data_IF_863013817176
#
_entry.id   IF_863013817176
#
_cell.length_a   1.000
_cell.length_b   1.000
_cell.length_c   1.000
_cell.angle_alpha   90.00
_cell.angle_beta   90.00
_cell.angle_gamma   90.00
#
_symmetry.space_group_name_H-M   'P 1'
#
loop_
_entity.id
_entity.type
_entity.pdbx_description
1 polymer ?
#
# COMPACT_ATOMS: atom_id res chain seq x y z
N UNK A 1 -21.74 27.72 -41.37
CA UNK A 1 -20.49 26.92 -41.17
C UNK A 1 -19.97 26.33 -39.43
N UNK A 2 -20.55 26.34 -38.64
CA UNK A 2 -20.98 26.53 -37.57
C UNK A 2 -21.40 24.76 -37.49
N UNK A 3 -22.19 24.17 -38.42
CA UNK A 3 -22.93 22.76 -38.02
C UNK A 3 -21.92 21.79 -38.69
N UNK A 4 -21.16 21.94 -39.27
CA UNK A 4 -19.88 21.01 -39.54
C UNK A 4 -18.56 20.41 -39.13
N UNK A 5 -18.63 21.28 -37.83
CA UNK A 5 -17.64 20.68 -36.58
C UNK A 5 -18.11 20.26 -35.93
N UNK A 6 -19.18 20.23 -35.51
CA UNK A 6 -19.77 19.47 -34.16
C UNK A 6 -20.37 18.07 -34.11
N UNK A 7 -20.40 17.47 -35.62
CA UNK A 7 -21.05 16.55 -36.79
C UNK A 7 -19.24 15.50 -36.74
N UNK A 8 -18.08 16.16 -36.95
CA UNK A 8 -16.91 15.75 -37.34
C UNK A 8 -16.32 15.16 -35.64
N UNK A 9 -16.82 15.81 -34.96
CA UNK A 9 -15.84 15.82 -33.26
C UNK A 9 -17.21 14.59 -32.61
N UNK A 10 -18.68 14.31 -32.86
CA UNK A 10 -19.07 13.37 -32.67
C UNK A 10 -18.72 12.03 -33.10
N UNK A 11 -18.99 12.26 -34.36
CA UNK A 11 -18.36 10.67 -35.07
C UNK A 11 -16.88 10.41 -34.83
N UNK A 12 -16.16 11.62 -34.43
CA UNK A 12 -14.73 10.71 -34.28
C UNK A 12 -14.69 10.46 -32.21
N UNK A 13 -15.69 10.81 -31.95
CA UNK A 13 -15.78 9.83 -30.22
C UNK A 13 -16.71 8.81 -30.32
N UNK A 14 -17.37 8.74 -31.66
CA UNK A 14 -18.09 7.09 -31.81
C UNK A 14 -16.95 6.07 -32.02
N UNK A 15 -16.32 6.50 -32.88
CA UNK A 15 -15.32 5.69 -33.49
C UNK A 15 -14.01 5.19 -32.15
N UNK A 16 -13.71 5.97 -31.00
CA UNK A 16 -13.01 5.92 -30.66
C UNK A 16 -13.49 4.70 -29.52
N UNK A 17 -14.72 4.21 -29.27
CA UNK A 17 -15.04 3.89 -28.16
C UNK A 17 -15.67 2.60 -28.90
N UNK A 18 -15.26 2.52 -29.75
CA UNK A 18 -16.11 1.18 -30.81
C UNK A 18 -16.17 0.08 -30.26
N UNK A 19 -14.86 0.08 -30.08
CA UNK A 19 -14.61 -1.53 -29.26
C UNK A 19 -14.39 -1.72 -28.12
N UNK A 20 -14.84 -0.73 -27.15
CA UNK A 20 -15.20 -0.94 -25.78
C UNK A 20 -17.18 -1.12 -26.07
N UNK A 21 -17.38 -0.59 -26.60
CA UNK A 21 -18.82 -0.50 -26.74
C UNK A 21 -19.18 -2.15 -26.91
N UNK A 22 -18.82 -2.45 -28.00
CA UNK A 22 -18.92 -4.15 -28.28
C UNK A 22 -18.60 -5.23 -27.10
N UNK A 23 -17.86 -4.82 -26.19
CA UNK A 23 -17.93 -5.53 -24.75
C UNK A 23 -18.63 -5.45 -24.15
N UNK A 24 -19.31 -4.50 -23.79
CA UNK A 24 -20.12 -3.91 -22.81
C UNK A 24 -21.74 -3.87 -23.67
N UNK A 25 -22.06 -3.96 -24.92
CA UNK A 25 -22.92 -3.93 -25.20
C UNK A 25 -23.54 -5.07 -26.12
N UNK A 26 -22.93 -6.37 -25.67
CA UNK A 26 -22.92 -7.84 -25.80
C UNK A 26 -22.36 -8.66 -25.14
N UNK A 27 -23.42 -9.84 -24.97
CA UNK A 27 -23.30 -10.86 -24.15
C UNK A 27 -21.94 -12.02 -24.88
N UNK A 28 -21.42 -12.92 -23.69
CA UNK A 28 -20.12 -13.57 -24.11
C UNK A 28 -20.04 -14.55 -23.14
N UNK A 29 -19.17 -15.64 -23.99
CA UNK A 29 -19.24 -16.93 -22.73
C UNK A 29 -17.88 -17.15 -21.29
N UNK A 30 -17.43 -15.73 -21.76
CA UNK A 30 -16.63 -14.92 -20.79
C UNK A 30 -17.12 -13.82 -20.02
N UNK A 31 -18.58 -13.40 -19.67
CA UNK A 31 -19.46 -12.75 -19.28
C UNK A 31 -19.69 -12.75 -17.99
N UNK A 32 -19.68 -11.90 -16.95
CA UNK A 32 -19.85 -12.67 -15.62
C UNK A 32 -21.75 -12.68 -15.92
N UNK A 33 -22.31 -14.10 -15.08
CA UNK A 33 -23.76 -14.16 -15.07
C UNK A 33 -24.81 -13.18 -14.63
N UNK A 34 -24.01 -12.18 -13.79
CA UNK A 34 -25.36 -10.89 -13.64
C UNK A 34 -24.96 -10.21 -14.32
N UNK A 35 -23.88 -10.21 -15.88
CA UNK A 35 -23.92 -9.11 -16.64
C UNK A 35 -25.09 -8.80 -17.53
N UNK A 36 -25.39 -7.53 -17.21
CA UNK A 36 -26.89 -7.24 -18.35
C UNK A 36 -25.85 -6.44 -19.28
N UNK A 37 -25.50 -6.65 -20.59
CA UNK A 37 -24.86 -5.74 -21.80
C UNK A 37 -25.70 -4.41 -21.96
N UNK A 38 -25.41 -3.05 -21.54
CA UNK A 38 -26.17 -1.72 -21.77
C UNK A 38 -24.79 -0.99 -22.43
N UNK A 39 -25.23 0.04 -23.57
CA UNK A 39 -24.64 1.33 -23.47
C UNK A 39 -24.75 2.12 -22.51
N UNK A 40 -25.76 2.35 -21.19
CA UNK A 40 -25.24 3.02 -19.99
C UNK A 40 -24.10 2.57 -18.98
N UNK A 41 -23.72 1.15 -19.71
CA UNK A 41 -22.68 1.41 -18.58
C UNK A 41 -21.25 1.95 -19.54
N UNK A 42 -20.77 2.23 -20.79
CA UNK A 42 -20.03 3.31 -21.25
C UNK A 42 -20.53 4.43 -20.47
N UNK A 43 -21.60 5.25 -20.54
CA UNK A 43 -22.10 6.41 -20.15
C UNK A 43 -21.50 6.47 -18.49
N UNK A 44 -22.04 5.32 -17.67
CA UNK A 44 -21.53 5.46 -16.04
C UNK A 44 -19.83 5.43 -16.04
N UNK A 45 -19.14 4.64 -16.64
CA UNK A 45 -17.72 4.58 -16.87
C UNK A 45 -17.02 6.08 -17.14
N UNK A 46 -17.45 6.72 -17.98
CA UNK A 46 -17.43 7.81 -18.39
C UNK A 46 -17.76 8.95 -17.63
N UNK A 47 -18.79 9.22 -17.35
CA UNK A 47 -19.29 10.49 -16.63
C UNK A 47 -19.51 10.13 -15.17
N UNK A 48 -20.07 9.30 -14.47
CA UNK A 48 -19.79 9.23 -13.15
C UNK A 48 -18.87 8.03 -12.44
N UNK A 49 -18.26 7.02 -13.11
CA UNK A 49 -17.14 6.08 -12.14
C UNK A 49 -15.88 7.11 -11.99
N UNK A 50 -15.94 6.93 -11.13
CA UNK A 50 -14.77 8.05 -9.97
C UNK A 50 -13.66 6.84 -9.61
N UNK A 51 -12.59 7.29 -10.29
CA UNK A 51 -11.16 6.33 -9.60
C UNK A 51 -10.59 7.09 -9.41
N UNK A 52 -9.88 6.63 -7.92
CA UNK A 52 -8.88 7.15 -7.15
C UNK A 52 -7.49 6.40 -7.56
N UNK A 53 -6.19 7.17 -8.21
CA UNK A 53 -5.15 6.61 -8.51
C UNK A 53 -4.43 6.87 -6.94
N UNK A 54 -3.51 6.11 -6.30
CA UNK A 54 -2.68 6.59 -5.49
C UNK A 54 -0.73 5.94 -5.57
N UNK A 55 -0.56 7.24 -5.69
CA UNK A 55 0.93 7.11 -6.46
C UNK A 55 0.75 7.73 -7.76
N UNK A 56 1.92 8.63 -8.03
CA UNK A 56 2.30 8.83 -9.38
C UNK A 56 3.45 8.74 -9.71
N UNK A 57 3.76 7.38 -9.69
CA UNK A 57 5.60 6.78 -9.43
C UNK A 57 5.52 6.14 -10.57
N UNK A 58 6.28 5.34 -11.04
CA UNK A 58 6.36 4.40 -12.19
C UNK A 58 5.31 3.96 -12.89
N UNK A 59 4.30 3.21 -12.25
CA UNK A 59 3.21 2.15 -12.37
C UNK A 59 1.91 3.37 -12.34
N UNK A 60 1.88 4.41 -11.52
CA UNK A 60 0.92 5.26 -10.99
C UNK A 60 0.62 6.16 -12.56
N UNK A 61 1.62 6.59 -13.24
CA UNK A 61 1.60 7.22 -14.13
C UNK A 61 1.22 6.30 -15.76
N UNK A 62 1.42 4.93 -15.44
CA UNK A 62 1.07 3.90 -16.41
C UNK A 62 -0.57 3.78 -16.47
N UNK A 63 -0.80 3.64 -15.10
CA UNK A 63 -2.33 3.77 -14.55
C UNK A 63 -3.21 4.71 -15.38
N UNK A 64 -2.80 5.65 -14.31
CA UNK A 64 -3.21 6.88 -15.20
C UNK A 64 -3.56 7.05 -16.76
N UNK A 65 -2.36 7.26 -17.08
CA UNK A 65 -2.74 6.49 -18.84
C UNK A 65 -3.83 5.81 -19.26
N UNK A 66 -3.42 4.16 -19.02
CA UNK A 66 -4.53 3.29 -19.00
C UNK A 66 -5.80 3.35 -18.84
N UNK A 67 -6.23 3.73 -17.74
CA UNK A 67 -7.53 4.09 -17.25
C UNK A 67 -8.23 5.54 -18.09
N UNK A 68 -7.45 6.83 -18.25
CA UNK A 68 -7.71 7.79 -19.17
C UNK A 68 -8.19 7.45 -20.61
N UNK A 69 -7.28 6.36 -21.19
CA UNK A 69 -7.68 6.11 -22.54
C UNK A 69 -8.23 4.69 -22.60
N UNK A 70 -8.81 4.29 -21.86
CA UNK A 70 -9.62 3.32 -21.08
C UNK A 70 -11.41 4.05 -20.73
N UNK A 71 -11.96 5.13 -21.48
CA UNK A 71 -12.85 6.19 -20.67
C UNK A 71 -13.19 6.76 -19.66
N UNK A 72 -12.31 6.44 -18.85
CA UNK A 72 -12.59 6.73 -17.69
C UNK A 72 -12.08 8.59 -17.55
N UNK A 73 -13.07 8.95 -17.14
CA UNK A 73 -13.23 10.66 -17.08
C UNK A 73 -12.80 10.96 -15.83
N UNK A 74 -13.60 10.98 -14.63
CA UNK A 74 -13.34 11.28 -13.47
C UNK A 74 -12.09 10.61 -12.78
N UNK A 75 -11.06 10.81 -12.78
CA UNK A 75 -9.62 10.20 -12.54
C UNK A 75 -9.17 11.54 -11.27
N UNK A 76 -8.70 10.84 -10.22
CA UNK A 76 -8.41 11.42 -8.85
C UNK A 76 -6.52 10.87 -8.58
N UNK A 77 -5.64 11.64 -8.39
CA UNK A 77 -4.24 11.40 -8.77
C UNK A 77 -3.94 12.36 -7.28
N UNK A 78 -3.91 11.08 -6.09
CA UNK A 78 -2.96 11.57 -4.79
C UNK A 78 -1.85 11.01 -4.81
N UNK A 79 -0.70 12.34 -4.64
CA UNK A 79 0.42 11.72 -4.24
C UNK A 79 1.57 13.12 -3.59
N UNK A 80 2.67 12.80 -2.92
CA UNK A 80 3.08 14.09 -2.31
C UNK A 80 4.54 14.49 -2.50
N UNK A 81 4.96 13.37 -3.11
CA UNK A 81 6.50 13.58 -3.81
C UNK A 81 6.50 14.68 -4.91
N UNK A 82 7.32 15.01 -5.46
CA UNK A 82 7.86 15.85 -6.40
C UNK A 82 8.94 15.32 -7.12
N UNK A 83 9.20 15.54 -8.63
CA UNK A 83 9.57 14.88 -9.89
C UNK A 83 11.51 14.97 -9.22
N UNK A 84 12.07 14.01 -9.19
CA UNK A 84 13.38 13.86 -9.58
C UNK A 84 14.04 13.49 -10.88
N UNK A 85 15.56 13.42 -10.57
CA UNK A 85 16.18 12.96 -12.36
C UNK A 85 16.02 12.04 -12.05
N UNK A 86 16.12 11.15 -10.86
CA UNK A 86 16.20 9.61 -11.20
C UNK A 86 14.75 9.33 -11.72
N UNK A 87 13.72 9.44 -11.12
CA UNK A 87 12.72 9.16 -11.65
C UNK A 87 12.63 9.34 -13.29
N UNK A 88 13.17 9.88 -14.16
CA UNK A 88 12.65 9.87 -15.51
C UNK A 88 13.04 8.98 -16.40
N UNK A 89 13.59 8.32 -15.93
CA UNK A 89 14.02 6.56 -16.54
C UNK A 89 12.54 5.65 -16.41
N UNK A 90 11.54 6.08 -16.04
CA UNK A 90 10.37 4.93 -15.77
C UNK A 90 9.11 5.91 -15.57
N UNK A 91 9.21 6.96 -14.83
CA UNK A 91 8.31 8.14 -15.18
C UNK A 91 7.93 8.64 -16.09
N UNK A 92 7.39 8.28 -17.08
CA UNK A 92 7.29 8.85 -18.54
C UNK A 92 6.25 9.87 -19.36
N UNK A 93 5.80 10.23 -18.07
CA UNK A 93 5.05 11.43 -18.07
C UNK A 93 5.50 12.53 -17.78
N UNK A 94 6.71 12.72 -17.31
CA UNK A 94 7.78 13.43 -16.62
C UNK A 94 8.89 14.04 -18.07
N UNK A 95 9.49 15.16 -17.41
CA UNK A 95 10.33 15.61 -18.79
C UNK A 95 11.09 16.47 -17.29
N UNK A 96 12.58 17.06 -18.31
CA UNK A 96 13.28 17.50 -17.29
C UNK A 96 13.18 18.66 -16.55
N UNK A 97 12.05 19.44 -17.70
CA UNK A 97 11.51 20.72 -17.03
C UNK A 97 10.56 20.52 -15.68
N UNK A 98 10.18 19.19 -15.62
CA UNK A 98 9.24 18.88 -14.81
C UNK A 98 9.95 18.76 -12.89
N UNK A 99 11.28 18.77 -13.21
CA UNK A 99 11.99 18.35 -11.95
C UNK A 99 11.92 19.45 -10.66
N UNK A 100 11.77 19.62 -9.80
CA UNK A 100 11.11 19.73 -8.41
C UNK A 100 9.58 19.89 -8.57
N UNK A 101 8.81 20.13 -9.36
CA UNK A 101 7.59 19.91 -9.68
C UNK A 101 6.68 19.18 -8.82
N UNK A 102 5.31 19.14 -8.67
CA UNK A 102 4.45 17.65 -7.68
C UNK A 102 4.24 17.09 -8.77
N UNK A 103 4.50 15.42 -8.98
CA UNK A 103 4.47 14.30 -9.47
C UNK A 103 2.61 14.31 -10.38
N UNK A 104 1.77 14.15 -8.68
CA UNK A 104 0.53 14.04 -8.67
C UNK A 104 0.24 15.30 -10.08
N UNK A 105 0.58 16.57 -10.18
CA UNK A 105 0.19 18.08 -10.76
C UNK A 105 0.29 17.76 -12.08
N UNK A 106 1.60 17.38 -12.15
CA UNK A 106 2.33 17.23 -13.76
C UNK A 106 1.76 15.76 -14.90
N UNK A 107 1.74 14.74 -14.10
CA UNK A 107 0.91 13.61 -14.58
C UNK A 107 -0.63 13.89 -14.94
N UNK A 108 -1.28 14.73 -13.88
CA UNK A 108 -2.93 14.95 -14.53
C UNK A 108 -2.92 16.10 -15.64
N UNK A 109 -2.06 17.14 -15.85
CA UNK A 109 -1.87 18.23 -16.78
C UNK A 109 -1.48 17.41 -18.06
N UNK A 110 -0.27 16.48 -17.79
CA UNK A 110 -0.20 15.54 -19.15
C UNK A 110 -1.50 14.87 -19.60
N UNK A 111 -1.92 13.95 -19.03
CA UNK A 111 -2.97 13.61 -19.57
C UNK A 111 -4.48 14.32 -19.80
N UNK A 112 -4.34 15.59 -19.26
CA UNK A 112 -5.77 16.12 -19.51
C UNK A 112 -5.75 16.49 -20.65
N UNK A 113 -4.44 17.35 -20.66
CA UNK A 113 -4.03 17.85 -22.42
C UNK A 113 -3.94 16.21 -23.18
N UNK A 114 -3.44 15.45 -23.38
CA UNK A 114 -2.91 14.16 -24.46
C UNK A 114 -4.45 13.63 -24.70
N UNK A 115 -5.50 13.62 -23.35
CA UNK A 115 -6.50 12.73 -23.73
C UNK A 115 -8.08 13.75 -23.84
N UNK A 116 -8.50 13.92 -24.93
CA UNK A 116 -9.80 14.86 -24.46
C UNK A 116 -10.90 14.17 -23.99
N UNK A 117 -11.60 15.20 -22.98
CA UNK A 117 -12.64 14.91 -22.57
C UNK A 117 -12.34 14.43 -20.90
N UNK A 118 -10.75 14.13 -21.07
CA UNK A 118 -10.39 13.14 -19.36
C UNK A 118 -10.53 14.59 -18.22
N UNK A 119 -11.21 14.71 -17.03
CA UNK A 119 -10.98 15.42 -15.78
C UNK A 119 -10.50 15.03 -14.72
N UNK A 120 -9.14 14.53 -14.76
CA UNK A 120 -8.23 14.14 -13.68
C UNK A 120 -7.87 15.59 -12.81
N UNK A 121 -7.72 14.97 -11.96
CA UNK A 121 -7.59 16.25 -11.07
C UNK A 121 -6.56 15.63 -9.82
N UNK A 122 -5.49 15.95 -9.39
CA UNK A 122 -4.40 16.55 -8.47
C UNK A 122 -4.58 16.51 -7.52
N UNK A 123 -4.11 15.98 -6.64
CA UNK A 123 -4.03 15.58 -5.11
C UNK A 123 -2.43 15.66 -4.45
N UNK A 124 -1.41 16.93 -4.11
CA UNK A 124 -0.42 16.55 -3.77
C UNK A 124 -0.37 17.26 -1.84
N UNK A 125 -0.32 15.44 -1.71
CA UNK A 125 -0.60 15.54 -0.07
C UNK A 125 -0.17 13.94 0.01
N UNK A 126 0.05 14.07 1.31
CA UNK A 126 0.03 12.41 1.93
C UNK A 126 -1.86 12.20 1.83
N UNK A 127 -1.77 10.52 1.97
CA UNK A 127 -3.05 9.69 1.84
C UNK A 127 -3.36 10.26 3.36
N UNK A 128 -2.61 10.31 4.35
CA UNK A 128 -2.81 10.47 5.67
C UNK A 128 -3.79 11.87 6.04
N UNK A 129 -3.66 12.52 5.45
CA UNK A 129 -4.08 14.11 5.36
C UNK A 129 -5.65 14.06 4.78
N UNK A 130 -5.92 12.97 4.11
CA UNK A 130 -7.34 12.97 3.26
C UNK A 130 -8.50 12.46 4.57
N UNK A 131 -9.23 12.50 4.48
CA UNK A 131 -10.67 12.62 5.16
C UNK A 131 -11.34 10.91 4.76
N UNK A 132 -12.39 10.65 5.69
CA UNK A 132 -13.19 9.40 5.18
C UNK A 132 -13.96 9.81 4.09
N UNK A 133 -14.88 11.09 4.03
CA UNK A 133 -15.34 11.62 3.23
C UNK A 133 -14.95 12.10 1.81
N UNK A 134 -13.37 11.82 2.07
CA UNK A 134 -12.88 11.71 0.65
C UNK A 134 -12.81 10.90 0.23
N UNK A 135 -12.47 9.31 1.09
CA UNK A 135 -12.69 8.15 0.51
C UNK A 135 -13.30 7.92 -0.01
N UNK A 136 -14.56 7.87 0.43
CA UNK A 136 -16.36 7.62 0.27
C UNK A 136 -16.61 7.87 -1.42
N UNK A 137 -16.34 9.09 -1.65
CA UNK A 137 -16.61 9.40 -2.93
C UNK A 137 -16.36 8.81 -4.21
N UNK A 138 -15.48 7.75 -3.90
CA UNK A 138 -14.43 6.95 -4.95
C UNK A 138 -15.36 5.64 -5.16
N UNK A 139 -15.60 5.40 -6.27
CA UNK A 139 -16.32 3.75 -6.42
C UNK A 139 -15.34 2.74 -6.63
N UNK A 140 -13.84 3.35 -7.23
CA UNK A 140 -12.60 2.33 -7.46
C UNK A 140 -10.97 3.36 -6.68
N UNK A 141 -10.38 2.29 -5.39
CA UNK A 141 -9.25 2.76 -5.44
C UNK A 141 -7.98 2.13 -6.16
N UNK A 142 -7.18 2.55 -6.56
CA UNK A 142 -6.29 1.96 -7.44
C UNK A 142 -4.82 2.07 -6.94
N UNK A 143 -3.86 1.25 -5.82
CA UNK A 143 -2.62 1.45 -5.85
C UNK A 143 -1.69 1.33 -6.73
N UNK A 144 -0.60 2.67 -7.38
CA UNK A 144 0.87 2.32 -7.34
C UNK A 144 1.83 2.52 -6.24
N UNK A 145 1.83 2.36 -5.18
CA UNK A 145 2.79 2.63 -4.38
C UNK A 145 3.97 2.02 -3.80
N UNK A 146 4.89 2.53 -3.43
CA UNK A 146 6.18 2.08 -2.93
C UNK A 146 6.14 1.17 -1.39
N UNK A 147 5.15 2.14 -0.70
CA UNK A 147 5.65 1.91 0.71
C UNK A 147 4.52 0.96 1.04
N UNK A 148 5.10 0.20 2.09
CA UNK A 148 4.09 -1.28 2.71
C UNK A 148 3.41 -0.40 3.85
N UNK A 149 3.99 0.78 4.51
CA UNK A 149 2.98 1.43 5.25
C UNK A 149 1.93 2.28 4.65
N UNK A 150 2.20 2.80 3.76
CA UNK A 150 1.26 3.67 3.01
C UNK A 150 -0.04 2.52 2.61
N UNK A 151 0.08 1.11 1.94
CA UNK A 151 -0.25 0.28 1.46
C UNK A 151 -1.19 -0.08 2.79
N UNK A 152 -0.62 -0.54 3.30
CA UNK A 152 -1.42 -0.91 5.22
C UNK A 152 -2.24 0.01 5.44
N UNK A 153 -1.73 0.99 5.56
CA UNK A 153 -3.13 2.45 5.87
C UNK A 153 -3.80 2.46 5.38
N UNK A 154 -3.89 2.83 3.96
CA UNK A 154 -5.10 2.46 3.12
C UNK A 154 -6.30 1.87 2.88
N UNK A 155 -5.68 0.24 3.03
CA UNK A 155 -6.29 -1.13 3.42
C UNK A 155 -6.85 -0.89 4.74
N UNK A 156 -6.27 -0.07 5.75
CA UNK A 156 -7.01 -0.36 6.98
C UNK A 156 -8.33 1.39 6.43
N UNK A 157 -8.04 2.14 5.91
CA UNK A 157 -8.99 2.82 5.50
C UNK A 157 -10.14 2.71 5.25
N UNK A 158 -9.61 2.12 3.84
CA UNK A 158 -10.93 1.31 3.51
C UNK A 158 -11.71 0.21 4.10
N UNK A 159 -11.53 -0.54 4.98
CA UNK A 159 -11.69 -1.30 5.79
C UNK A 159 -12.73 -0.72 6.64
N UNK A 160 -12.46 0.14 7.43
CA UNK A 160 -13.07 1.79 8.51
C UNK A 160 -14.21 2.06 7.87
N UNK A 161 -14.80 1.92 6.65
CA UNK A 161 -15.68 2.43 6.02
C UNK A 161 -16.64 1.59 5.56
N UNK A 162 -16.54 0.64 5.77
CA UNK A 162 -17.74 -0.85 5.79
C UNK A 162 -19.06 -0.65 6.75
N UNK A 163 -19.52 -0.59 6.38
CA UNK A 163 -21.04 -0.67 7.32
C UNK A 163 -21.68 -1.81 7.02
N UNK A 164 -21.98 -2.42 8.28
CA UNK A 164 -23.12 -3.30 8.16
C UNK A 164 -24.52 -2.96 8.80
N UNK A 165 -25.68 -4.23 8.53
CA UNK A 165 -26.72 -4.09 8.49
C UNK A 165 -27.12 -4.56 9.41
N UNK A 166 -28.09 -4.61 10.17
CA UNK A 166 -28.70 -4.24 11.74
C UNK A 166 -28.82 -5.98 11.75
N UNK A 167 -28.48 -7.05 10.85
CA UNK A 167 -28.68 -8.56 10.82
C UNK A 167 -27.03 -8.83 10.77
N UNK A 168 -26.24 -7.34 11.20
CA UNK A 168 -24.41 -7.82 10.51
C UNK A 168 -24.43 -8.08 9.51
N UNK A 169 -24.83 -8.66 8.44
CA UNK A 169 -24.25 -8.93 6.81
C UNK A 169 -23.56 -7.43 6.57
N UNK A 170 -22.19 -7.72 6.12
CA UNK A 170 -22.30 -6.41 5.40
C UNK A 170 -23.22 -5.53 4.16
N UNK A 171 -23.19 -4.30 3.87
CA UNK A 171 -23.59 -3.36 3.29
C UNK A 171 -22.90 -3.28 2.12
N UNK A 172 -22.94 -3.76 1.15
CA UNK A 172 -22.04 -3.72 -0.67
C UNK A 172 -21.94 -2.67 -0.64
N UNK A 173 -23.40 -1.39 -0.96
CA UNK A 173 -22.71 -0.55 -1.06
C UNK A 173 -21.92 0.46 -0.38
N UNK A 174 -21.41 0.20 0.50
CA UNK A 174 -20.42 0.72 1.45
C UNK A 174 -19.06 0.44 1.26
N UNK A 175 -18.63 -0.84 0.28
CA UNK A 175 -17.29 -1.03 -0.44
C UNK A 175 -16.88 -0.58 -1.42
N UNK A 176 -15.71 -0.27 -1.14
CA UNK A 176 -14.61 0.85 -2.07
C UNK A 176 -13.92 -0.59 -2.46
N UNK A 177 -13.55 -1.13 -3.58
CA UNK A 177 -12.67 -2.29 -4.36
C UNK A 177 -11.48 -0.94 -4.26
N UNK A 178 -10.33 -2.37 -3.82
CA UNK A 178 -9.09 -1.56 -4.08
C UNK A 178 -8.47 -2.99 -4.71
N UNK A 179 -7.95 -2.03 -5.86
CA UNK A 179 -6.74 -2.56 -6.84
C UNK A 179 -5.36 -2.10 -6.54
N UNK A 180 -4.32 -3.33 -6.15
CA UNK A 180 -3.52 -3.19 -4.93
C UNK A 180 -2.25 -3.65 -6.24
N UNK A 181 -1.43 -2.73 -7.25
CA UNK A 181 -0.26 -3.12 -7.84
C UNK A 181 0.77 -2.89 -7.44
N UNK A 182 2.17 -3.86 -7.58
CA UNK A 182 3.32 -3.47 -6.96
C UNK A 182 4.55 -4.30 -8.23
N UNK A 183 5.71 -3.73 -7.67
CA UNK A 183 6.83 -4.27 -8.51
C UNK A 183 7.65 -4.45 -7.73
N UNK A 184 7.69 -5.55 -7.06
CA UNK A 184 9.02 -6.18 -6.16
C UNK A 184 9.88 -7.26 -6.58
N UNK A 185 10.81 -6.72 -5.51
CA UNK A 185 12.15 -7.95 -5.82
C UNK A 185 12.43 -8.49 -4.58
N UNK A 186 11.88 -10.24 -3.75
CA UNK A 186 11.72 -10.35 -2.31
C UNK A 186 13.06 -10.24 -1.83
N UNK A 187 14.10 -10.25 -2.75
CA UNK A 187 15.84 -10.32 -2.12
C UNK A 187 16.44 -8.88 -1.81
N UNK A 188 15.45 -7.68 -2.46
CA UNK A 188 16.19 -6.59 -1.92
C UNK A 188 15.27 -6.19 -0.76
N UNK A 189 14.34 -6.95 -0.57
CA UNK A 189 13.81 -6.41 0.88
C UNK A 189 14.75 -6.96 2.10
N UNK A 190 15.24 -8.11 1.76
CA UNK A 190 16.01 -8.49 2.93
C UNK A 190 17.26 -7.25 3.22
N UNK A 191 17.36 -6.84 1.99
CA UNK A 191 18.81 -5.52 1.94
C UNK A 191 18.62 -4.65 2.95
N UNK A 192 17.47 -4.43 1.92
CA UNK A 192 17.04 -2.96 2.86
C UNK A 192 16.35 -3.06 4.35
N UNK A 193 16.11 -3.97 4.72
CA UNK A 193 15.73 -4.17 6.08
C UNK A 193 17.27 -3.67 7.21
N UNK A 194 18.13 -4.92 6.20
CA UNK A 194 19.80 -5.00 6.97
C UNK A 194 20.15 -3.30 6.75
N UNK A 195 20.16 -2.61 5.56
CA UNK A 195 20.36 -1.12 5.27
C UNK A 195 19.36 -0.28 6.50
N UNK A 196 18.38 -0.29 6.56
CA UNK A 196 17.56 0.63 7.26
C UNK A 196 17.23 0.35 8.69
N UNK A 197 17.52 -0.94 9.23
CA UNK A 197 16.88 -1.03 10.67
C UNK A 197 18.36 -1.95 10.85
N UNK A 198 18.85 -3.27 10.52
CA UNK A 198 19.27 -3.62 11.26
C UNK A 198 21.14 -2.99 11.03
N UNK A 199 21.60 -2.44 10.48
CA UNK A 199 22.86 -0.77 10.32
C UNK A 199 22.98 -0.77 11.76
N UNK A 200 21.52 0.70 11.64
CA UNK A 200 21.69 1.31 13.27
C UNK A 200 21.64 0.91 14.13
N UNK A 201 21.18 -0.68 14.75
CA UNK A 201 21.72 -0.82 15.56
C UNK A 201 22.92 -2.41 15.76
N UNK A 202 23.70 -2.83 14.91
CA UNK A 202 24.11 -3.75 14.36
C UNK A 202 25.99 -3.54 14.04
N UNK A 203 25.58 -2.61 13.81
CA UNK A 203 27.39 -2.33 12.66
C UNK A 203 27.77 -2.48 13.21
N UNK A 204 29.59 -3.02 12.71
CA UNK A 204 30.66 -3.15 14.26
C UNK A 204 31.49 -2.32 14.13
N UNK A 205 31.61 -1.03 12.79
CA UNK A 205 32.05 0.45 13.01
C UNK A 205 31.46 1.26 13.58
N UNK A 206 30.48 0.97 15.13
CA UNK A 206 29.97 2.24 15.63
C UNK A 206 28.89 2.79 15.27
N UNK A 207 27.75 3.26 15.87
CA UNK A 207 26.73 4.01 15.69
C UNK A 207 26.35 5.39 15.16
N UNK A 208 27.87 5.83 14.75
CA UNK A 208 27.70 7.48 14.14
C UNK A 208 28.33 6.97 12.76
N UNK A 209 28.78 5.74 12.50
CA UNK A 209 29.41 5.55 11.05
C UNK A 209 28.34 5.46 9.97
N UNK A 210 28.35 6.04 9.00
CA UNK A 210 26.83 6.06 7.93
C UNK A 210 27.70 4.52 7.27
N UNK A 211 26.48 4.42 6.76
CA UNK A 211 26.80 3.12 5.50
C UNK A 211 27.45 3.17 4.51
N UNK A 212 28.41 2.82 3.70
CA UNK A 212 28.35 3.46 2.46
C UNK A 212 29.08 2.07 1.26
N UNK A 213 27.79 2.28 0.72
CA UNK A 213 27.93 1.09 -0.30
C UNK A 213 29.15 1.38 -1.46
N UNK A 214 30.13 2.20 -1.24
CA UNK A 214 31.44 2.23 -1.91
C UNK A 214 31.96 1.14 -1.20
N UNK A 215 31.86 1.05 -0.03
CA UNK A 215 33.32 -0.19 1.11
C UNK A 215 32.88 -0.83 0.74
N UNK A 216 34.03 -1.99 0.33
CA UNK A 216 33.59 -3.32 0.11
C UNK A 216 33.09 -4.08 1.51
N UNK A 217 33.52 -3.63 2.74
CA UNK A 217 33.78 -4.14 4.11
C UNK A 217 32.43 -3.81 4.45
N UNK A 218 31.53 -2.86 4.13
CA UNK A 218 30.43 -2.70 4.52
C UNK A 218 29.33 -3.07 3.34
N UNK A 219 29.16 -3.29 2.73
CA UNK A 219 28.50 -4.47 1.22
C UNK A 219 28.51 -5.78 1.92
N UNK A 220 29.45 -6.39 2.24
CA UNK A 220 29.93 -7.70 2.84
C UNK A 220 29.48 -7.87 3.42
N UNK A 221 29.12 -6.81 4.64
CA UNK A 221 28.58 -7.20 6.08
C UNK A 221 26.94 -6.90 5.78
N UNK A 222 26.85 -6.07 4.87
CA UNK A 222 25.03 -6.17 4.56
C UNK A 222 24.59 -7.27 3.81
N UNK A 223 25.78 -7.64 3.20
CA UNK A 223 25.01 -8.99 2.18
C UNK A 223 24.89 -10.12 3.02
N UNK A 224 25.88 -10.50 3.80
CA UNK A 224 26.05 -11.64 5.05
C UNK A 224 24.68 -11.78 5.54
N UNK A 225 24.20 -10.42 6.44
CA UNK A 225 23.02 -10.44 6.95
C UNK A 225 21.55 -10.26 6.23
N UNK A 226 21.91 -10.19 5.57
CA UNK A 226 20.54 -9.75 4.09
C UNK A 226 20.51 -11.61 3.66
N UNK A 227 21.71 -12.27 3.62
CA UNK A 227 21.67 -13.85 3.38
C UNK A 227 21.02 -14.48 4.59
N UNK A 228 21.51 -14.49 5.67
CA UNK A 228 20.98 -14.51 6.94
C UNK A 228 19.36 -14.68 6.96
N UNK A 229 18.85 -13.28 6.52
CA UNK A 229 17.73 -12.83 6.92
C UNK A 229 16.64 -13.70 5.15
N UNK A 230 17.50 -13.85 4.53
CA UNK A 230 16.89 -14.30 3.28
C UNK A 230 16.74 -15.82 3.36
N UNK A 231 17.51 -16.85 4.14
CA UNK A 231 17.44 -18.50 4.98
C UNK A 231 16.23 -18.00 5.85
N UNK A 232 16.09 -17.51 6.97
CA UNK A 232 15.02 -17.40 7.99
C UNK A 232 13.63 -17.28 7.25
N UNK A 233 13.79 -16.57 6.07
CA UNK A 233 12.23 -16.45 5.37
C UNK A 233 12.28 -17.04 4.28
N UNK A 234 12.55 -18.04 3.64
CA UNK A 234 12.83 -18.90 2.70
C UNK A 234 13.04 -17.93 1.20
N UNK A 235 13.41 -17.04 1.42
CA UNK A 235 13.94 -16.06 0.34
C UNK A 235 15.30 -16.29 -0.50
N UNK A 236 15.39 -16.52 -1.71
CA UNK A 236 16.41 -16.97 -2.49
C UNK A 236 17.01 -15.29 -3.61
N UNK A 237 18.29 -15.99 -3.89
CA UNK A 237 18.72 -14.75 -4.73
C UNK A 237 19.01 -13.76 -4.38
N UNK A 238 19.32 -13.62 -2.89
CA UNK A 238 20.63 -12.72 -2.26
C UNK A 238 21.69 -12.69 -2.17
N UNK A 239 21.49 -11.70 -3.73
CA UNK A 239 23.83 -11.28 -4.19
C UNK A 239 23.98 -10.29 -3.65
N UNK A 240 25.85 -10.44 -3.64
CA UNK A 240 26.30 -9.27 -3.71
C UNK A 240 26.15 -7.93 -4.21
N UNK A 241 26.19 -8.64 -5.88
CA UNK A 241 25.87 -7.63 -6.52
C UNK A 241 24.73 -7.04 -6.46
N UNK A 242 23.44 -7.11 -6.24
CA UNK A 242 22.21 -7.14 -5.46
C UNK A 242 22.37 -6.33 -4.64
N UNK A 243 23.65 -7.07 -3.78
CA UNK A 243 23.20 -6.15 -2.15
C UNK A 243 23.78 -4.32 -2.41
N UNK A 244 25.04 -4.51 -3.58
CA UNK A 244 25.70 -3.40 -3.57
C UNK A 244 24.64 -2.64 -4.46
N UNK A 245 24.16 -2.45 -5.50
CA UNK A 245 22.93 -2.22 -6.28
C UNK A 245 21.86 -1.46 -5.48
N UNK A 246 21.76 -2.01 -4.44
CA UNK A 246 20.30 -2.30 -3.26
C UNK A 246 21.28 -0.80 -2.13
N UNK A 247 22.13 -0.88 -2.14
CA UNK A 247 23.11 -0.05 -1.29
C UNK A 247 23.90 1.53 -2.31
N UNK A 248 23.86 1.22 -3.00
CA UNK A 248 23.64 2.62 -4.22
C UNK A 248 22.22 3.49 -4.74
N UNK A 249 21.55 2.48 -3.80
CA UNK A 249 19.88 3.11 -4.66
C UNK A 249 19.28 2.95 -5.49
N UNK A 250 20.30 1.93 -6.62
CA UNK A 250 19.61 1.97 -7.85
C UNK A 250 18.63 0.57 -7.73
N UNK A 251 17.43 1.61 -8.23
CA UNK A 251 16.27 1.06 -7.84
C UNK A 251 16.18 -0.11 -9.06
N UNK A 252 15.92 -1.24 -8.77
CA UNK A 252 15.62 -2.33 -9.90
C UNK A 252 13.99 -1.94 -10.45
N UNK A 253 13.18 -0.75 -10.80
CA UNK A 253 12.17 -0.86 -11.20
C UNK A 253 12.58 -0.35 -12.71
N UNK A 254 11.92 -1.37 -13.81
CA UNK A 254 12.05 -1.31 -15.03
C UNK A 254 10.86 -0.92 -16.23
N UNK A 255 10.39 0.16 -16.52
CA UNK A 255 9.49 0.79 -17.17
C UNK A 255 8.56 -0.31 -17.77
N UNK A 256 8.86 -1.19 -18.52
CA UNK A 256 7.65 -2.61 -19.14
C UNK A 256 7.26 -3.47 -18.19
N UNK A 257 8.00 -3.60 -16.52
CA UNK A 257 7.47 -4.40 -15.79
C UNK A 257 6.24 -3.23 -15.24
N UNK A 258 6.31 -2.15 -15.12
CA UNK A 258 5.53 -0.72 -14.53
C UNK A 258 4.48 -1.68 -15.13
N UNK A 259 5.01 -1.04 -16.81
CA UNK A 259 3.08 -1.02 -17.81
C UNK A 259 2.47 -2.53 -17.54
N UNK A 260 3.16 -3.38 -17.56
CA UNK A 260 2.40 -5.03 -17.75
C UNK A 260 1.50 -5.02 -16.55
N UNK A 261 2.10 -4.48 -15.27
CA UNK A 261 1.38 -4.57 -14.21
C UNK A 261 0.48 -3.36 -14.31
N UNK A 262 0.20 -2.42 -14.44
CA UNK A 262 -0.78 -0.99 -14.41
C UNK A 262 -1.79 -1.70 -15.99
N UNK A 263 -1.31 -2.26 -16.70
CA UNK A 263 -2.37 -3.04 -17.74
C UNK A 263 -2.74 -3.80 -17.16
N UNK A 264 -2.54 -4.82 -16.13
CA UNK A 264 -3.31 -6.20 -15.51
C UNK A 264 -4.15 -5.36 -14.20
N UNK A 265 -4.01 -4.20 -13.71
CA UNK A 265 -4.62 -3.59 -12.92
C UNK A 265 -5.58 -2.46 -13.13
N UNK A 266 -5.14 -1.87 -14.63
CA UNK A 266 -6.61 -1.13 -15.36
C UNK A 266 -7.72 -2.23 -16.05
N UNK A 267 -7.26 -3.38 -16.07
CA UNK A 267 -8.23 -4.35 -16.85
C UNK A 267 -8.93 -4.52 -15.79
N UNK A 268 -8.70 -5.25 -14.52
CA UNK A 268 -9.43 -5.30 -13.50
C UNK A 268 -10.05 -3.74 -12.66
N UNK A 269 -9.90 -3.27 -13.05
CA UNK A 269 -10.64 -1.73 -12.50
C UNK A 269 -11.59 -1.51 -13.69
N UNK A 270 -11.44 -1.69 -14.95
CA UNK A 270 -12.46 -1.47 -15.99
C UNK A 270 -13.51 -3.11 -15.36
N UNK A 271 -13.12 -4.41 -15.53
CA UNK A 271 -13.86 -5.37 -14.76
C UNK A 271 -15.05 -4.94 -13.89
N UNK A 272 -14.41 -4.59 -12.83
CA UNK A 272 -15.17 -4.07 -11.42
C UNK A 272 -15.82 -2.42 -12.00
N UNK A 273 -15.92 -2.06 -12.55
CA UNK A 273 -17.14 -0.73 -13.09
C UNK A 273 -17.88 -1.07 -14.19
N UNK A 274 -17.55 -2.33 -15.02
CA UNK A 274 -18.37 -2.63 -15.98
C UNK A 274 -19.36 -4.18 -15.49
N UNK A 275 -18.74 -4.88 -14.76
CA UNK A 275 -18.98 -6.26 -14.78
C UNK A 275 -19.27 -7.62 -15.99
N UNK A 276 -18.69 -6.86 -17.13
CA UNK A 276 -18.56 -7.55 -18.25
C UNK A 276 -17.96 -9.09 -18.50
N UNK A 277 -16.73 -8.81 -17.02
CA UNK A 277 -15.64 -10.26 -17.40
C UNK A 277 -15.79 -10.47 -15.19
N UNK A 278 -15.97 -11.85 -15.29
CA UNK A 278 -15.52 -12.27 -14.06
C UNK A 278 -14.22 -11.63 -13.47
N UNK A 279 -13.76 -10.88 -12.52
CA UNK A 279 -12.70 -10.73 -11.94
C UNK A 279 -12.12 -12.19 -11.48
N UNK A 280 -10.70 -11.27 -11.37
CA UNK A 280 -9.87 -12.54 -11.52
C UNK A 280 -10.01 -12.87 -10.25
N UNK A 281 -9.07 -14.46 -9.38
CA UNK A 281 -8.99 -14.23 -8.61
C UNK A 281 -7.95 -13.46 -7.49
N UNK A 282 -8.22 -13.29 -6.47
CA UNK A 282 -7.61 -12.07 -5.34
C UNK A 282 -6.02 -11.69 -5.44
N UNK A 283 -5.43 -12.31 -6.14
CA UNK A 283 -4.08 -12.32 -6.17
C UNK A 283 -3.31 -13.03 -7.06
N UNK A 284 -2.68 -11.94 -8.25
CA UNK A 284 -1.63 -12.44 -9.14
C UNK A 284 -0.09 -11.98 -8.99
N UNK A 285 0.36 -13.06 -9.53
CA UNK A 285 2.37 -12.97 -9.46
C UNK A 285 2.38 -12.96 -11.13
N UNK A 286 3.08 -12.15 -11.50
CA UNK A 286 3.65 -11.95 -13.17
C UNK A 286 4.88 -12.37 -12.63
N UNK A 287 5.95 -12.79 -13.39
CA UNK A 287 7.07 -12.93 -13.68
C UNK A 287 8.16 -13.10 -14.90
N UNK A 288 8.64 -11.93 -14.95
CA UNK A 288 9.24 -11.75 -16.67
C UNK A 288 10.74 -12.09 -16.81
N UNK A 289 11.55 -12.46 -15.33
CA UNK A 289 12.67 -12.68 -15.42
C UNK A 289 13.35 -13.64 -16.61
N UNK A 290 12.42 -15.19 -16.72
CA UNK A 290 12.82 -15.96 -17.39
C UNK A 290 12.12 -16.23 -18.49
N UNK A 291 10.83 -15.77 -18.46
CA UNK A 291 9.90 -15.92 -19.42
C UNK A 291 8.68 -14.99 -18.78
N UNK A 292 7.78 -14.77 -19.49
CA UNK A 292 6.18 -14.28 -19.29
C UNK A 292 5.63 -15.55 -18.63
N UNK A 293 5.11 -15.01 -17.24
CA UNK A 293 4.56 -16.37 -16.44
C UNK A 293 3.42 -15.36 -15.64
N UNK A 294 2.63 -15.57 -15.70
CA UNK A 294 1.64 -15.23 -14.74
C UNK A 294 0.71 -16.45 -13.70
N UNK A 295 0.90 -16.34 -12.74
CA UNK A 295 0.13 -17.09 -12.16
C UNK A 295 -1.05 -16.19 -10.77
N UNK A 296 -2.47 -16.95 -10.78
CA UNK A 296 -3.01 -16.62 -10.12
C UNK A 296 -3.96 -17.36 -9.15
N UNK A 297 -4.33 -16.53 -8.10
CA UNK A 297 -4.84 -17.83 -6.99
C UNK A 297 -5.63 -17.12 -5.48
N UNK A 298 -6.31 -17.71 -4.93
CA UNK A 298 -7.22 -17.07 -3.98
C UNK A 298 -6.10 -17.06 -2.62
N UNK A 299 -5.80 -15.89 -2.26
CA UNK A 299 -5.28 -15.26 -1.04
C UNK A 299 -6.62 -15.29 -0.02
N UNK A 300 -6.58 -16.33 0.70
CA UNK A 300 -7.64 -16.43 2.15
C UNK A 300 -7.68 -15.06 2.87
N UNK A 301 -8.44 -14.78 3.63
CA UNK A 301 -8.60 -13.45 4.71
C UNK A 301 -7.91 -14.28 5.63
N UNK A 302 -7.15 -13.70 6.51
CA UNK A 302 -5.71 -14.02 7.71
C UNK A 302 -6.99 -13.89 8.86
N UNK A 303 -7.18 -14.83 9.81
CA UNK A 303 -8.32 -14.81 11.13
C UNK A 303 -7.77 -13.68 11.67
N UNK A 304 -6.53 -13.04 11.93
CA UNK A 304 -5.91 -12.43 12.81
C UNK A 304 -5.55 -11.40 11.92
N UNK A 305 -5.97 -10.89 10.90
CA UNK A 305 -5.97 -9.23 10.08
C UNK A 305 -6.32 -7.96 10.93
N UNK A 306 -5.01 -7.75 11.25
CA UNK A 306 -5.23 -6.04 12.28
C UNK A 306 -6.06 -4.83 11.64
N UNK A 307 -6.08 -5.25 10.07
CA UNK A 307 -7.33 -4.39 9.21
C UNK A 307 -8.81 -4.56 9.24
N UNK A 308 -8.89 -5.79 9.34
CA UNK A 308 -10.10 -6.32 8.67
C UNK A 308 -11.01 -7.79 9.46
N UNK A 309 -9.92 -7.92 10.54
CA UNK A 309 -10.25 -9.24 11.49
C UNK A 309 -11.53 -8.49 12.73
N UNK A 310 -12.78 -9.13 13.44
CA UNK A 310 -13.44 -9.10 14.23
C UNK A 310 -12.59 -9.56 15.89
N UNK A 311 -11.13 -10.83 15.54
CA UNK A 311 -11.05 -10.93 17.24
C UNK A 311 -10.34 -10.21 17.68
N UNK A 312 -10.20 -10.46 19.00
CA UNK A 312 -9.16 -9.70 19.95
C UNK A 312 -8.02 -10.18 19.74
N UNK A 313 -7.01 -8.93 19.79
CA UNK A 313 -6.37 -8.98 19.04
C UNK A 313 -5.33 -9.09 20.93
N UNK A 314 -4.45 -10.08 20.63
CA UNK A 314 -3.69 -10.39 22.11
C UNK A 314 -2.02 -10.96 21.78
N UNK A 315 -1.35 -9.84 22.83
CA UNK A 315 0.14 -9.91 22.98
C UNK A 315 0.36 -10.69 24.03
N UNK A 316 0.73 -12.18 24.08
CA UNK A 316 1.36 -13.03 25.16
C UNK A 316 2.87 -12.51 25.48
N UNK A 317 2.93 -12.38 26.86
CA UNK A 317 3.84 -11.76 27.25
C UNK A 317 4.03 -11.97 28.69
N UNK A 318 5.73 -12.18 29.51
CA UNK A 318 5.98 -12.67 30.82
C UNK A 318 5.58 -11.59 31.67
N UNK A 319 4.78 -11.93 32.69
CA UNK A 319 4.78 -10.27 33.97
C UNK A 319 5.71 -10.08 34.31
N UNK A 320 6.92 -10.40 34.13
CA UNK A 320 8.41 -9.00 34.36
C UNK A 320 8.84 -8.65 33.24
N UNK A 321 8.30 -8.62 32.46
CA UNK A 321 8.66 -8.17 30.73
C UNK A 321 8.62 -6.56 30.88
N UNK A 322 9.56 -5.98 30.09
CA UNK A 322 10.09 -4.53 30.22
C UNK A 322 8.49 -3.99 28.86
N UNK A 323 8.32 -2.86 29.03
CA UNK A 323 7.70 -1.82 27.73
C UNK A 323 8.01 -2.15 26.43
N UNK A 324 9.85 -2.22 26.65
CA UNK A 324 10.54 -2.24 25.21
C UNK A 324 10.01 -3.33 24.83
N UNK A 325 9.94 -4.43 25.24
CA UNK A 325 9.18 -5.66 24.55
C UNK A 325 8.31 -6.20 24.01
N UNK A 326 7.33 -5.58 24.72
CA UNK A 326 6.01 -4.78 24.19
C UNK A 326 6.28 -4.32 22.81
N UNK A 327 6.64 -3.43 22.87
CA UNK A 327 7.25 -2.02 21.82
C UNK A 327 7.99 -3.15 20.75
N UNK A 328 8.77 -3.54 21.27
CA UNK A 328 9.43 -4.53 20.19
C UNK A 328 9.04 -6.11 19.56
N UNK A 329 7.84 -6.20 20.01
CA UNK A 329 6.75 -7.32 20.03
C UNK A 329 5.85 -6.79 19.15
N UNK A 330 5.64 -5.71 19.15
CA UNK A 330 4.44 -4.97 18.16
C UNK A 330 5.38 -4.42 16.89
N UNK A 331 6.46 -4.41 17.00
CA UNK A 331 6.95 -4.23 15.42
C UNK A 331 7.64 -5.69 14.81
N UNK A 332 8.36 -6.37 15.48
CA UNK A 332 8.89 -7.42 15.09
C UNK A 332 7.62 -8.71 14.71
N UNK A 333 6.51 -8.83 15.05
CA UNK A 333 5.63 -10.15 14.88
C UNK A 333 5.28 -9.61 13.62
N UNK A 334 4.95 -10.66 12.52
CA UNK A 334 4.36 -10.69 11.55
C UNK A 334 2.78 -10.37 11.23
N UNK A 335 2.09 -10.54 12.76
CA UNK A 335 0.51 -9.79 12.79
C UNK A 335 0.85 -8.50 12.69
N UNK A 336 1.44 -7.87 13.65
CA UNK A 336 1.16 -6.51 13.81
C UNK A 336 2.65 -5.57 13.27
N UNK A 337 3.48 -6.44 12.81
CA UNK A 337 4.34 -5.31 12.07
C UNK A 337 4.44 -3.34 12.04
N UNK A 338 4.12 -3.21 13.46
CA UNK A 338 4.16 -1.62 13.45
C UNK A 338 5.52 -0.75 13.37
N UNK A 339 5.68 0.47 12.62
CA UNK A 339 6.72 0.84 12.40
C UNK A 339 7.12 1.93 13.86
N UNK A 340 6.24 2.25 14.21
CA UNK A 340 6.40 3.57 15.65
C UNK A 340 5.12 3.06 16.29
N UNK A 341 4.41 2.42 17.06
CA UNK A 341 3.81 2.31 17.84
C UNK A 341 3.95 3.07 19.21
N UNK A 342 2.56 3.83 19.14
CA UNK A 342 2.26 4.70 20.77
C UNK A 342 1.28 4.03 21.22
N UNK A 343 2.06 3.78 22.61
CA UNK A 343 1.40 2.78 23.30
C UNK A 343 0.43 3.57 24.22
N UNK A 344 -0.72 3.57 24.43
CA UNK A 344 -1.54 4.08 25.61
C UNK A 344 -2.39 2.99 26.44
N UNK A 345 -2.56 3.68 27.86
CA UNK A 345 -3.75 2.25 28.57
C UNK A 345 -4.79 2.95 29.54
N UNK A 346 -5.56 2.72 29.77
CA UNK A 346 -6.69 3.37 30.72
C UNK A 346 -6.27 2.75 32.01
N UNK A 347 -6.04 3.85 33.04
CA UNK A 347 -5.86 3.58 34.10
C UNK A 347 -6.52 4.27 35.37
N UNK A 348 -7.88 3.79 35.99
CA UNK A 348 -8.65 4.67 36.98
C UNK A 348 -9.53 5.17 36.17
N UNK A 349 -10.36 4.82 34.54
CA UNK A 349 -10.76 5.57 34.40
C UNK A 349 -10.02 6.94 33.35
N UNK A 350 -8.75 7.26 33.52
CA UNK A 350 -7.69 8.21 32.65
C UNK A 350 -6.89 7.31 31.58
N UNK A 351 -6.51 7.96 30.52
CA UNK A 351 -5.73 7.93 29.54
C UNK A 351 -4.38 8.12 30.33
N UNK A 352 -3.86 7.08 30.07
CA UNK A 352 -2.17 7.23 30.68
C UNK A 352 -1.45 7.02 28.96
N UNK A 353 -0.61 7.72 28.98
CA UNK A 353 0.30 7.12 27.15
C UNK A 353 1.32 6.66 28.15
N UNK A 354 2.19 5.71 27.90
CA UNK A 354 2.96 4.87 28.34
C UNK A 354 4.22 5.33 27.48
N UNK A 355 4.55 5.11 26.04
CA UNK A 355 5.19 5.23 25.17
C UNK A 355 4.51 6.01 23.98
N UNK A 356 5.29 7.03 23.56
CA UNK A 356 4.84 7.74 22.05
C UNK A 356 6.41 8.27 21.14
N UNK A 357 6.78 7.76 20.77
CA UNK A 357 7.92 7.68 19.26
C UNK A 357 7.33 9.31 18.34
N UNK A 358 6.46 9.28 18.18
CA UNK A 358 5.85 10.36 17.01
C UNK A 358 5.68 11.80 17.33
N UNK A 359 5.63 12.26 19.07
CA UNK A 359 5.42 13.23 19.24
C UNK A 359 7.00 13.67 20.22
N UNK A 360 8.13 14.51 19.29
CA UNK A 360 9.41 14.48 20.46
C UNK A 360 8.93 15.27 21.68
N UNK A 361 8.08 15.91 22.35
CA UNK A 361 7.77 16.02 23.40
C UNK A 361 7.60 14.86 24.35
N UNK A 362 6.54 14.29 23.48
CA UNK A 362 6.01 13.39 24.59
C UNK A 362 7.30 12.14 24.98
N UNK A 363 7.70 11.75 23.73
CA UNK A 363 9.03 10.82 24.08
C UNK A 363 10.03 11.10 24.34
N UNK A 364 10.37 12.42 24.88
CA UNK A 364 11.43 12.65 25.79
C UNK A 364 10.79 12.47 27.38
N UNK A 365 9.42 12.45 27.39
CA UNK A 365 8.80 12.10 28.91
C UNK A 365 8.80 10.89 28.87
N UNK A 366 8.60 9.97 27.78
CA UNK A 366 7.98 8.82 28.40
C UNK A 366 8.94 7.29 28.02
N UNK A 367 10.12 7.90 27.38
CA UNK A 367 11.25 7.55 26.89
C UNK A 367 11.82 6.43 28.10
N UNK A 368 11.91 6.49 29.36
CA UNK A 368 12.04 6.19 30.60
C UNK A 368 11.13 4.93 31.26
N UNK A 369 10.34 5.32 30.42
CA UNK A 369 8.97 4.27 30.85
C UNK A 369 9.20 2.73 30.14
N UNK A 370 10.39 2.63 28.75
CA UNK A 370 10.46 1.57 27.86
C UNK A 370 11.50 0.52 29.21
N UNK A 371 12.28 1.24 29.41
CA UNK A 371 12.83 0.12 30.44
C UNK A 371 12.39 -0.48 31.99
N UNK A 372 11.15 0.12 32.04
CA UNK A 372 10.63 -0.23 33.59
C UNK A 372 9.52 -1.61 32.62
N UNK A 373 9.43 -2.32 34.19
CA UNK A 373 8.80 -3.62 34.21
C UNK A 373 7.09 -3.15 33.48
N UNK A 374 6.02 -4.02 32.79
CA UNK A 374 5.02 -3.26 32.90
C UNK A 374 3.74 -3.54 33.74
N UNK A 375 4.02 -4.36 34.67
CA UNK A 375 3.50 -3.97 36.33
C UNK A 375 3.70 -3.08 37.49
N UNK A 376 5.16 -1.91 37.24
CA UNK A 376 5.54 -1.24 37.46
C UNK A 376 4.67 -0.28 36.57
N UNK A 377 4.11 -0.05 35.82
CA UNK A 377 3.45 0.73 35.05
C UNK A 377 1.93 0.49 35.01
N UNK A 378 1.54 -0.39 35.71
CA UNK A 378 0.06 -0.49 36.30
C UNK A 378 -0.34 -1.34 35.28
N UNK A 379 0.10 -2.11 34.35
CA UNK A 379 -0.50 -3.24 33.34
C UNK A 379 -0.19 -4.70 34.52
N UNK A 380 -1.46 -5.38 33.83
CA UNK A 380 -1.67 -6.13 34.64
C UNK A 380 -2.67 -7.30 33.47
N UNK A 381 -2.46 -8.52 34.15
CA UNK A 381 -3.01 -9.93 32.67
C UNK A 381 -4.40 -9.53 32.20
N UNK A 382 -4.59 -9.29 31.39
CA UNK A 382 -5.95 -9.01 30.23
C UNK A 382 -6.50 -7.61 30.52
N UNK A 383 -5.34 -6.62 30.50
CA UNK A 383 -5.43 -5.43 30.72
C UNK A 383 -5.60 -4.96 28.94
N UNK A 384 -6.20 -4.10 28.56
CA UNK A 384 -6.01 -3.63 26.94
C UNK A 384 -5.13 -2.12 27.30
N UNK A 385 -4.67 -2.53 25.84
CA UNK A 385 -3.80 -1.20 25.48
C UNK A 385 -4.30 -0.59 24.38
N UNK A 386 -3.83 0.91 24.42
CA UNK A 386 -4.71 1.24 22.66
C UNK A 386 -3.06 1.43 22.17
N UNK A 387 -2.68 1.00 21.14
CA UNK A 387 -1.89 0.97 20.27
C UNK A 387 -2.61 2.19 18.97
N UNK A 388 -1.15 3.00 18.80
CA UNK A 388 -1.60 4.24 17.76
C UNK A 388 -0.42 3.86 16.40
N UNK A 389 -0.02 3.63 15.37
CA UNK A 389 0.61 3.70 14.04
C UNK A 389 0.60 4.36 13.07
N UNK A 390 1.84 4.60 12.55
CA UNK A 390 1.88 5.26 11.31
C UNK A 390 0.69 4.46 10.15
N UNK A 391 1.05 2.69 10.37
CA UNK A 391 0.44 2.10 9.93
C UNK A 391 -0.83 1.62 9.45
N UNK A 392 -1.44 2.20 10.65
CA UNK A 392 -3.17 2.20 10.85
C UNK A 392 -3.73 3.42 11.08
N UNK A 393 -4.78 3.41 10.68
CA UNK A 393 -5.39 5.15 10.42
C UNK A 393 -6.40 5.13 11.56
N UNK A 394 -6.54 4.07 12.42
CA UNK A 394 -7.63 3.73 13.75
C UNK A 394 -6.51 3.17 14.89
N UNK A 395 -6.53 3.93 15.82
CA UNK A 395 -6.11 3.03 17.29
C UNK A 395 -6.98 1.52 17.46
N UNK A 396 -5.55 0.74 17.90
CA UNK A 396 -5.75 -0.63 18.05
C UNK A 396 -5.75 -0.68 19.30
N UNK A 397 -7.28 -1.71 19.85
CA UNK A 397 -6.78 -2.17 21.18
C UNK A 397 -6.26 -3.94 21.20
N UNK A 398 -5.42 -3.83 22.21
CA UNK A 398 -4.76 -5.38 22.33
C UNK A 398 -4.77 -5.38 23.71
N UNK A 399 -5.35 -6.77 24.23
CA UNK A 399 -5.29 -7.25 25.25
C UNK A 399 -3.85 -8.03 25.91
N UNK A 400 -3.74 -7.53 26.42
CA UNK A 400 -2.28 -8.16 27.40
C UNK A 400 -2.49 -9.47 28.11
N UNK A 401 -1.88 -10.72 27.64
CA UNK A 401 -2.06 -11.88 27.82
C UNK A 401 -0.70 -12.42 28.71
N UNK A 402 -0.65 -12.76 30.66
CA UNK A 402 0.69 -12.87 30.92
C UNK A 402 0.73 -14.64 30.58
N UNK A 403 2.31 -14.98 30.15
CA UNK A 403 2.77 -16.35 29.87
C UNK A 403 2.63 -16.88 31.81
N UNK A 404 2.05 -17.98 31.66
CA UNK A 404 1.93 -18.46 33.25
C UNK A 404 3.66 -19.28 32.94
N UNK A 405 3.74 -19.63 34.67
CA UNK A 405 5.58 -20.05 34.28
C UNK A 405 5.48 -21.61 33.96
N UNK A 406 4.83 -22.27 33.25
CA UNK A 406 5.07 -23.68 32.39
C UNK A 406 5.11 -23.68 30.85
N UNK A 407 4.82 -22.13 30.61
CA UNK A 407 5.13 -22.17 29.02
C UNK A 407 5.84 -21.62 28.84
N UNK A 408 6.75 -21.14 30.08
CA UNK A 408 8.62 -19.97 29.37
C UNK A 408 9.12 -21.62 29.30
N UNK A 409 9.31 -22.60 29.36
CA UNK A 409 9.89 -23.27 28.92
C UNK A 409 9.94 -24.14 27.64
N UNK A 410 8.75 -24.13 27.03
CA UNK A 410 8.78 -24.65 25.72
C UNK A 410 8.73 -23.36 24.21
N UNK A 411 9.63 -22.44 25.09
CA UNK A 411 9.34 -21.15 24.69
C UNK A 411 11.13 -20.56 24.41
N UNK A 412 12.08 -21.26 24.78
CA UNK A 412 13.31 -20.91 24.63
C UNK A 412 14.02 -22.73 24.44
#
# INVERSE_FOLDING_TARGET
MASGENQSSSDNQQRRWHHIRKLLERSGPFCHPDFEPSPEILDFIMDSCKVLIVGAGGLGCELLKDLALMGFKKLHVVDMDTIELSNLNRQFLFRKNDIGLSKAKCAVEFVNKRVPGCEAVAHHCPIQDLDEGFYRQFHIVVCGLDSIVARRWLNGMLMSLLQYNDDRSLDQSSVIPLVDGGTEGLPEHCIEYVKVIQWAKENPWGNNTALDGDDPQHVAWVFEKAQDRAVKHGISNVTYRLTQGVLKNIIPAVASTNAAIAACCATEVFKLASSCCANMNNYMVMNMADGVYTYTFNAEKRPDCVACSNSTRIVEIEPDATLQMIYDKLCEDPVFMMKSPGITTVINGRNKTLYMSSIKSIEERTRDNLKKKITDLGLYNGVDILVADVTTPNTITIKLKFLENQDVEMAR
#
